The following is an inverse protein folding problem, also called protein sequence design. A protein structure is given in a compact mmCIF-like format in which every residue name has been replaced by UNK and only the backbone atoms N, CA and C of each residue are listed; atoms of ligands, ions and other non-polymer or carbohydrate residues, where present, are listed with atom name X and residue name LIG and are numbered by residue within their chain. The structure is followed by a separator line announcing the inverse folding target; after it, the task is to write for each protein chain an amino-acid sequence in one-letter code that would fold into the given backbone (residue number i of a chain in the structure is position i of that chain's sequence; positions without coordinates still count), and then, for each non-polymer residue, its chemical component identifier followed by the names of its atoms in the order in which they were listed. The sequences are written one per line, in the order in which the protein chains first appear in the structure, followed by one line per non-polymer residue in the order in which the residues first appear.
data_IF_649250455462
#
_entry.id   IF_649250455462
#
_cell.length_a   1.000
_cell.length_b   1.000
_cell.length_c   1.000
_cell.angle_alpha   90.00
_cell.angle_beta   90.00
_cell.angle_gamma   90.00
#
_symmetry.space_group_name_H-M   'P 1'
#
loop_
_entity.id
_entity.type
_entity.pdbx_description
1 polymer ?
#
# COMPACT_ATOMS: atom_id res chain seq x y z
N UNK A 1 10.07 6.81 8.14
CA UNK A 1 8.46 7.31 8.03
C UNK A 1 8.02 8.11 9.38
N UNK A 2 6.99 9.14 9.38
CA UNK A 2 6.77 8.81 11.19
C UNK A 2 6.60 8.36 11.92
N UNK A 3 5.56 6.87 11.60
CA UNK A 3 5.00 5.76 12.08
C UNK A 3 6.30 5.43 13.16
N UNK A 4 7.45 5.10 12.14
CA UNK A 4 8.83 3.90 12.23
C UNK A 4 9.25 5.30 13.83
N UNK A 5 9.38 6.14 13.88
CA UNK A 5 9.80 7.22 14.90
C UNK A 5 8.88 7.19 16.02
N UNK A 6 7.69 6.97 15.71
CA UNK A 6 6.75 6.96 16.87
C UNK A 6 6.18 5.55 17.15
N UNK A 7 7.32 4.70 16.72
CA UNK A 7 7.39 3.29 17.37
C UNK A 7 5.86 2.33 16.97
N UNK A 8 5.51 2.46 15.55
CA UNK A 8 4.45 2.06 15.04
C UNK A 8 3.09 2.72 16.15
N UNK A 9 2.80 3.60 16.58
CA UNK A 9 1.87 3.86 17.42
C UNK A 9 1.29 5.33 16.98
N UNK A 10 -0.15 5.34 17.19
CA UNK A 10 -1.25 6.45 16.29
C UNK A 10 -1.10 7.42 17.58
N UNK A 11 -1.81 8.55 17.06
CA UNK A 11 -1.87 9.34 18.42
C UNK A 11 -2.43 9.19 19.68
N UNK A 12 -3.12 8.13 19.65
CA UNK A 12 -3.93 7.60 20.61
C UNK A 12 -3.33 6.49 21.40
N UNK A 13 -1.84 6.27 21.23
CA UNK A 13 -1.23 5.69 21.03
C UNK A 13 -1.12 3.77 21.20
N UNK A 14 -1.98 3.79 20.15
CA UNK A 14 -2.31 2.56 19.62
C UNK A 14 -1.66 1.62 18.35
N UNK A 15 -1.63 1.33 17.91
CA UNK A 15 -1.20 0.63 16.68
C UNK A 15 -1.49 1.14 15.57
N UNK A 16 -0.73 1.29 14.39
CA UNK A 16 -1.28 1.89 13.61
C UNK A 16 -1.99 0.96 12.74
N UNK A 17 -2.77 1.55 11.88
CA UNK A 17 -3.45 0.48 11.32
C UNK A 17 -3.05 -0.35 10.19
N UNK A 18 -3.11 -2.00 9.97
CA UNK A 18 -2.30 -2.57 8.90
C UNK A 18 -1.34 -2.19 8.92
N UNK A 19 -0.09 -2.34 10.22
CA UNK A 19 1.24 -2.18 10.45
C UNK A 19 1.97 -3.30 10.21
N UNK A 20 1.04 -4.79 9.94
CA UNK A 20 1.19 -5.75 9.49
C UNK A 20 1.73 -6.17 7.79
N UNK A 21 0.90 -4.99 7.16
CA UNK A 21 1.07 -4.79 5.68
C UNK A 21 2.38 -3.93 5.56
N UNK A 22 2.33 -2.39 6.02
CA UNK A 22 2.92 -1.64 6.14
C UNK A 22 4.36 -1.67 6.26
N UNK A 23 4.87 -2.66 7.66
CA UNK A 23 6.03 -2.89 7.71
C UNK A 23 7.14 -3.08 6.45
N UNK A 24 6.71 -4.52 5.80
CA UNK A 24 7.25 -4.93 4.57
C UNK A 24 7.55 -4.40 3.31
N UNK A 25 6.17 -3.36 3.38
CA UNK A 25 5.72 -2.81 2.16
C UNK A 25 7.21 -1.47 1.91
N UNK A 26 7.14 -1.03 3.17
CA UNK A 26 8.52 0.20 3.42
C UNK A 26 9.59 -0.04 3.65
N UNK A 27 9.90 -1.46 3.79
CA UNK A 27 11.25 -1.86 4.13
C UNK A 27 11.55 -2.48 2.86
N UNK A 28 11.10 -2.89 1.66
CA UNK A 28 10.77 -2.98 0.04
C UNK A 28 10.91 -1.70 -0.50
N UNK A 29 10.28 -0.83 -0.13
CA UNK A 29 10.65 0.42 -1.12
C UNK A 29 12.05 0.91 -0.82
N UNK A 30 12.45 0.87 0.70
CA UNK A 30 13.82 1.34 0.88
C UNK A 30 14.73 0.87 0.34
N UNK A 31 14.61 -0.68 0.04
CA UNK A 31 15.58 -1.85 -0.63
C UNK A 31 15.91 -1.26 -2.20
N UNK A 32 14.55 -0.78 -2.84
CA UNK A 32 14.08 -0.82 -4.24
C UNK A 32 13.99 0.85 -4.66
N UNK A 33 14.48 0.66 -5.86
CA UNK A 33 14.09 2.12 -6.65
C UNK A 33 13.16 1.91 -7.21
N UNK A 34 12.20 2.98 -6.44
CA UNK A 34 10.33 2.57 -6.65
C UNK A 34 9.64 4.00 -6.44
N UNK A 35 9.18 4.62 -7.55
CA UNK A 35 8.75 5.73 -7.91
C UNK A 35 7.05 5.52 -7.91
N UNK A 36 6.73 6.15 -7.15
CA UNK A 36 4.76 6.19 -6.94
C UNK A 36 4.44 6.76 -8.17
N UNK A 37 3.22 6.62 -8.96
CA UNK A 37 2.76 7.11 -9.79
C UNK A 37 0.83 7.23 -9.44
N UNK A 38 0.32 8.06 -8.98
CA UNK A 38 -1.14 8.29 -8.74
C UNK A 38 -1.47 8.31 -10.23
N UNK A 39 -2.88 7.64 -10.24
CA UNK A 39 -3.29 7.89 -11.78
C UNK A 39 -5.09 7.94 -11.52
N UNK A 40 -5.56 8.23 -11.93
CA UNK A 40 -7.12 8.33 -12.43
C UNK A 40 -7.51 7.38 -11.76
N UNK A 41 -8.83 7.09 -11.12
CA UNK A 41 -9.59 5.92 -11.64
C UNK A 41 -10.40 5.81 -12.51
N UNK A 42 -9.98 4.46 -13.37
CA UNK A 42 -11.23 4.60 -14.76
C UNK A 42 -10.68 5.10 -15.57
N UNK A 43 -9.20 5.83 -15.94
CA UNK A 43 -8.66 6.84 -16.94
C UNK A 43 -8.54 5.80 -18.13
N UNK A 44 -8.52 4.64 -17.95
CA UNK A 44 -8.19 3.77 -19.58
C UNK A 44 -7.06 3.40 -19.47
N UNK A 45 -6.07 3.34 -17.85
CA UNK A 45 -5.16 2.90 -18.20
C UNK A 45 -5.38 1.24 -17.91
N UNK A 46 -4.45 0.78 -19.16
CA UNK A 46 -4.90 -0.86 -19.57
C UNK A 46 -3.82 -1.46 -18.49
N UNK A 47 -3.00 -1.46 -17.67
CA UNK A 47 -2.01 -2.09 -16.83
C UNK A 47 -2.85 -1.60 -15.76
N UNK A 48 -3.64 -0.86 -15.06
CA UNK A 48 -4.26 -0.45 -13.88
C UNK A 48 -5.87 -1.34 -14.20
N UNK A 49 -6.30 -1.06 -15.24
CA UNK A 49 -7.68 -1.80 -15.72
C UNK A 49 -7.40 -3.11 -15.25
N UNK A 50 -6.43 -4.02 -15.93
CA UNK A 50 -5.61 -5.13 -15.86
C UNK A 50 -5.77 -5.71 -14.58
N UNK A 51 -5.31 -5.19 -13.46
CA UNK A 51 -4.76 -5.63 -12.10
C UNK A 51 -6.31 -5.27 -11.55
N UNK A 52 -7.00 -4.15 -11.98
CA UNK A 52 -8.37 -4.06 -11.03
C UNK A 52 -9.59 -5.25 -11.45
N UNK A 53 -9.27 -5.57 -12.54
CA UNK A 53 -10.43 -7.34 -12.87
C UNK A 53 -9.37 -8.15 -12.62
N UNK A 54 -8.28 -8.14 -11.90
CA UNK A 54 -7.71 -9.56 -11.27
C UNK A 54 -7.68 -9.58 -9.89
N UNK A 55 -7.88 -8.20 -9.49
CA UNK A 55 -8.16 -8.10 -7.79
C UNK A 55 -9.46 -8.54 -7.65
N UNK A 56 -10.58 -8.28 -8.10
CA UNK A 56 -11.79 -8.68 -8.25
C UNK A 56 -12.21 -10.35 -8.51
N UNK A 57 -11.62 -10.54 -9.56
CA UNK A 57 -11.23 -12.39 -9.53
C UNK A 57 -10.80 -13.42 -8.56
N UNK A 58 -9.80 -12.40 -7.56
CA UNK A 58 -9.50 -12.94 -6.76
C UNK A 58 -10.23 -13.35 -5.71
N UNK A 59 -10.81 -12.29 -5.09
CA UNK A 59 -11.78 -12.28 -4.35
C UNK A 59 -12.74 -13.91 -4.00
N UNK A 60 -12.58 -14.27 -2.71
CA UNK A 60 -13.43 -15.71 -3.10
C UNK A 60 -15.12 -15.48 -2.33
N UNK A 61 -15.42 -16.58 -3.04
CA UNK A 61 -17.19 -16.34 -2.87
C UNK A 61 -17.54 -16.63 -1.98
#
# INVERSE_FOLDING_TARGET
VKWERNGWKNAKKQPVANEDLWKPLIELVKSSDVTFRWVKGHSGDRMNDLVDALAVAAVPR
#
